data_IF_659979591695
#
_entry.id   IF_659979591695
#
_cell.length_a   1.000
_cell.length_b   1.000
_cell.length_c   1.000
_cell.angle_alpha   90.00
_cell.angle_beta   90.00
_cell.angle_gamma   90.00
#
_symmetry.space_group_name_H-M   'P 1'
#
loop_
_entity.id
_entity.type
_entity.pdbx_description
1 polymer ?
#
# COMPACT_ATOMS: atom_id res chain seq x y z
N UNK A 1 -30.50 -32.39 -47.20
CA UNK A 1 -30.68 -32.52 -46.25
C UNK A 1 -29.91 -31.37 -45.88
N UNK A 2 -30.63 -30.33 -44.67
CA UNK A 2 -30.06 -29.09 -44.46
C UNK A 2 -29.39 -29.55 -42.91
N UNK A 3 -28.17 -29.11 -42.72
CA UNK A 3 -27.28 -29.70 -41.53
C UNK A 3 -28.35 -28.83 -40.11
N UNK A 4 -28.46 -29.54 -39.42
CA UNK A 4 -29.33 -29.48 -37.93
C UNK A 4 -27.69 -28.75 -37.11
N UNK A 5 -28.21 -26.98 -37.18
CA UNK A 5 -27.19 -26.76 -36.24
C UNK A 5 -27.85 -26.80 -35.02
N UNK A 6 -26.49 -27.81 -34.03
CA UNK A 6 -27.01 -28.34 -32.78
C UNK A 6 -26.39 -26.57 -31.76
N UNK A 7 -27.56 -26.35 -30.63
CA UNK A 7 -27.39 -25.00 -29.76
C UNK A 7 -26.00 -25.50 -29.51
N UNK A 8 -25.19 -24.47 -29.47
CA UNK A 8 -23.99 -24.29 -28.51
C UNK A 8 -24.49 -24.86 -26.92
N UNK A 9 -23.87 -25.17 -26.18
CA UNK A 9 -24.16 -25.69 -24.54
C UNK A 9 -23.91 -24.77 -23.95
N UNK A 10 -24.68 -23.68 -22.91
CA UNK A 10 -24.89 -22.58 -22.66
C UNK A 10 -23.73 -22.67 -21.53
N UNK A 11 -23.20 -20.93 -21.50
CA UNK A 11 -21.56 -20.61 -20.72
C UNK A 11 -21.99 -21.35 -19.68
N UNK A 12 -20.65 -21.98 -19.06
CA UNK A 12 -19.96 -22.37 -17.55
C UNK A 12 -19.89 -21.47 -16.87
N UNK A 13 -20.18 -20.32 -17.46
CA UNK A 13 -20.17 -18.97 -16.25
C UNK A 13 -21.32 -18.53 -15.45
N UNK A 14 -22.33 -19.42 -16.00
CA UNK A 14 -23.72 -19.23 -14.41
C UNK A 14 -23.30 -20.42 -13.44
N UNK A 15 -22.75 -21.14 -13.83
CA UNK A 15 -22.33 -22.05 -12.02
C UNK A 15 -20.37 -22.37 -11.54
N UNK A 16 -20.33 -20.99 -12.10
CA UNK A 16 -18.81 -21.29 -11.50
C UNK A 16 -18.78 -19.44 -11.50
N UNK A 17 -18.74 -19.28 -10.10
CA UNK A 17 -18.79 -17.79 -9.68
C UNK A 17 -17.39 -17.06 -9.49
N UNK A 18 -16.84 -16.33 -9.86
CA UNK A 18 -15.53 -15.79 -9.92
C UNK A 18 -14.51 -16.09 -8.65
N UNK A 19 -13.46 -16.45 -8.75
CA UNK A 19 -12.81 -17.43 -7.45
C UNK A 19 -11.21 -16.92 -7.61
N UNK A 20 -11.05 -15.93 -9.25
CA UNK A 20 -9.58 -15.61 -8.81
C UNK A 20 -9.74 -13.74 -8.54
N UNK A 21 -8.89 -13.10 -7.88
CA UNK A 21 -9.21 -12.14 -7.29
C UNK A 21 -7.78 -11.49 -7.14
N UNK A 22 -6.78 -11.25 -7.83
CA UNK A 22 -5.32 -10.86 -7.88
C UNK A 22 -5.08 -9.48 -6.18
N UNK A 23 -6.38 -8.71 -6.51
CA UNK A 23 -6.17 -7.75 -5.55
C UNK A 23 -7.26 -7.53 -4.32
N UNK A 24 -7.10 -8.83 -4.21
CA UNK A 24 -7.97 -9.23 -2.99
C UNK A 24 -9.29 -9.23 -3.53
N UNK A 25 -10.61 -9.82 -2.16
CA UNK A 25 -12.00 -10.07 -2.54
C UNK A 25 -12.42 -8.84 -2.56
N UNK A 26 -13.05 -8.51 -3.31
CA UNK A 26 -14.38 -6.91 -3.00
C UNK A 26 -15.20 -7.69 -1.68
N UNK A 27 -14.96 -6.20 -0.64
CA UNK A 27 -15.52 -6.75 0.62
C UNK A 27 -17.02 -5.33 0.64
N UNK A 28 -18.42 -6.38 0.58
CA UNK A 28 -19.23 -5.63 0.19
C UNK A 28 -19.73 -4.47 1.59
N UNK A 29 -18.72 -4.00 2.37
CA UNK A 29 -18.65 -3.30 3.51
C UNK A 29 -17.76 -2.30 4.01
N UNK A 30 -16.83 -1.99 2.82
CA UNK A 30 -16.36 -0.76 2.77
C UNK A 30 -16.88 0.39 2.40
N UNK A 31 -17.50 0.79 3.31
CA UNK A 31 -17.90 2.78 3.14
C UNK A 31 -16.73 3.42 3.05
N UNK A 32 -16.51 3.53 1.61
CA UNK A 32 -15.20 4.51 1.34
C UNK A 32 -15.61 5.90 1.87
N UNK A 33 -16.78 6.61 1.35
CA UNK A 33 -17.24 7.72 1.67
C UNK A 33 -16.92 8.47 3.56
N UNK A 34 -17.38 7.32 4.17
CA UNK A 34 -16.97 7.48 5.63
C UNK A 34 -15.63 7.77 5.92
N UNK A 35 -14.62 6.77 5.22
CA UNK A 35 -13.40 6.82 5.16
C UNK A 35 -13.07 8.32 4.95
N UNK A 36 -13.02 8.93 3.81
CA UNK A 36 -12.83 10.29 3.47
C UNK A 36 -13.37 11.15 4.09
N UNK A 37 -14.61 10.95 4.38
CA UNK A 37 -14.98 11.77 5.45
C UNK A 37 -13.96 11.87 6.75
N UNK A 38 -13.95 10.88 7.16
CA UNK A 38 -12.60 11.15 8.78
C UNK A 38 -11.17 11.62 8.08
N UNK A 39 -10.94 11.10 7.00
CA UNK A 39 -9.49 11.77 6.04
C UNK A 39 -9.93 13.60 6.30
N UNK A 40 -10.65 13.45 5.80
CA UNK A 40 -11.25 15.33 5.48
C UNK A 40 -11.25 16.23 6.75
N UNK A 41 -11.89 15.51 7.78
CA UNK A 41 -12.18 15.89 9.22
C UNK A 41 -10.93 15.97 9.74
N UNK A 42 -9.63 15.11 9.79
CA UNK A 42 -8.40 15.25 9.88
C UNK A 42 -7.62 16.13 9.60
N UNK A 43 -7.82 16.42 7.95
CA UNK A 43 -6.84 17.57 7.18
C UNK A 43 -7.62 18.87 7.53
N UNK A 44 -9.20 18.83 7.89
CA UNK A 44 -9.35 20.56 8.41
C UNK A 44 -8.60 20.99 9.79
N UNK A 45 -7.71 20.21 10.45
CA UNK A 45 -7.06 20.20 11.67
C UNK A 45 -5.61 20.89 11.61
N UNK A 46 -5.13 20.50 10.08
CA UNK A 46 -3.90 20.97 9.71
C UNK A 46 -3.86 22.62 8.78
N UNK A 47 -2.70 23.19 9.07
CA UNK A 47 -2.50 24.24 8.48
C UNK A 47 -2.72 24.68 7.15
N UNK A 48 -3.49 25.42 6.75
CA UNK A 48 -3.85 25.05 4.85
C UNK A 48 -4.47 24.06 4.60
N UNK A 49 -4.78 22.83 5.52
CA UNK A 49 -5.60 21.56 5.31
C UNK A 49 -3.94 21.09 4.44
N UNK A 50 -3.32 21.19 5.07
CA UNK A 50 -1.83 20.52 4.29
C UNK A 50 -0.90 19.46 5.45
N UNK A 51 -1.16 18.42 5.31
CA UNK A 51 -0.27 17.12 5.66
C UNK A 51 1.15 17.58 5.66
N UNK A 52 2.00 17.70 6.79
CA UNK A 52 3.58 17.42 6.77
C UNK A 52 3.33 15.86 6.92
N UNK A 53 5.30 15.54 6.89
CA UNK A 53 5.35 13.83 7.43
C UNK A 53 5.00 13.62 8.80
N UNK A 54 5.64 14.98 10.11
CA UNK A 54 4.77 14.80 11.46
C UNK A 54 3.30 14.83 11.24
N UNK A 55 2.32 14.69 10.35
CA UNK A 55 0.60 15.08 10.46
C UNK A 55 0.66 13.54 10.36
N UNK A 56 1.26 13.07 9.94
CA UNK A 56 0.89 11.65 9.00
C UNK A 56 0.79 10.57 9.91
N UNK A 57 1.13 10.39 11.26
CA UNK A 57 0.52 9.52 12.28
C UNK A 57 -0.81 9.37 12.31
N UNK A 58 -1.22 10.94 12.13
CA UNK A 58 -3.57 10.88 12.15
C UNK A 58 -3.80 11.00 11.14
N UNK A 59 -3.15 11.48 10.08
CA UNK A 59 -3.98 10.65 8.67
C UNK A 59 -3.64 9.06 8.71
N UNK A 60 -2.57 8.10 9.03
CA UNK A 60 -2.64 6.81 9.14
C UNK A 60 -3.62 6.31 9.98
N UNK A 61 -4.05 7.20 10.47
CA UNK A 61 -4.83 6.40 11.79
C UNK A 61 -6.43 6.67 11.16
N UNK A 62 -6.36 7.97 10.36
CA UNK A 62 -7.54 7.85 9.78
C UNK A 62 -8.60 7.21 8.80
N UNK A 63 -6.74 6.96 7.84
CA UNK A 63 -7.13 6.08 7.09
C UNK A 63 -7.86 4.08 7.62
N UNK A 64 -7.30 4.21 8.76
CA UNK A 64 -7.38 2.40 9.34
C UNK A 64 -5.84 1.62 9.32
N UNK A 65 -4.92 2.65 9.36
CA UNK A 65 -3.63 2.08 8.34
C UNK A 65 -2.88 1.62 10.29
N UNK A 66 -2.22 1.06 10.13
CA UNK A 66 -0.73 0.43 10.81
C UNK A 66 -0.39 2.24 10.59
N UNK A 67 0.64 2.67 12.24
CA UNK A 67 1.28 3.91 12.64
C UNK A 67 2.47 3.94 11.41
N UNK A 68 3.14 2.90 11.06
CA UNK A 68 4.11 3.03 10.12
C UNK A 68 3.83 2.98 8.70
N UNK A 69 2.32 3.17 8.19
CA UNK A 69 2.48 3.68 6.98
C UNK A 69 2.59 4.63 6.48
N UNK A 70 2.34 5.99 7.61
CA UNK A 70 2.43 7.21 7.24
C UNK A 70 3.68 7.36 6.15
N UNK A 71 4.71 6.68 5.97
CA UNK A 71 5.85 7.34 5.28
C UNK A 71 5.31 6.40 3.45
N UNK A 72 4.91 5.85 3.80
CA UNK A 72 4.33 5.10 2.31
C UNK A 72 2.97 5.98 1.77
N UNK A 73 2.23 6.19 3.07
CA UNK A 73 1.17 7.07 2.89
C UNK A 73 1.69 8.71 1.94
N UNK A 74 2.50 9.00 2.81
CA UNK A 74 3.03 10.43 2.75
C UNK A 74 3.95 10.81 1.19
N UNK A 75 4.68 9.57 1.13
CA UNK A 75 5.48 9.35 -0.51
C UNK A 75 4.62 9.22 -1.96
N UNK A 76 3.57 8.22 -1.35
CA UNK A 76 2.54 8.21 -2.62
C UNK A 76 1.50 9.22 -2.90
N UNK A 77 1.20 10.01 -2.15
CA UNK A 77 0.92 10.95 -1.86
C UNK A 77 1.74 12.17 -2.55
N UNK A 78 2.53 11.74 -3.16
CA UNK A 78 4.23 12.54 -3.59
C UNK A 78 4.06 13.64 -2.58
N UNK A 79 4.29 13.50 -1.39
CA UNK A 79 4.49 14.98 -0.55
C UNK A 79 6.09 14.41 -0.39
N UNK A 80 6.82 13.92 -0.69
CA UNK A 80 8.69 13.93 -0.66
C UNK A 80 9.06 15.14 -1.29
N UNK A 81 8.67 15.38 -2.73
CA UNK A 81 8.49 16.18 -3.27
C UNK A 81 8.41 17.71 -2.94
N UNK A 82 7.04 17.59 -1.88
CA UNK A 82 6.61 19.59 -1.85
C UNK A 82 6.56 19.94 -0.35
N UNK A 83 7.23 18.42 0.65
CA UNK A 83 7.35 18.56 1.99
C UNK A 83 5.71 18.74 2.95
N UNK A 84 5.04 18.59 2.13
CA UNK A 84 3.06 18.93 2.63
C UNK A 84 2.82 18.09 1.13
N UNK A 85 1.37 17.54 2.05
CA UNK A 85 0.46 16.70 1.05
C UNK A 85 -0.88 17.53 1.15
N UNK A 86 -1.81 18.35 0.45
CA UNK A 86 -3.35 18.77 0.47
C UNK A 86 -3.79 17.24 0.24
N UNK A 87 -5.29 18.01 1.10
CA UNK A 87 -6.16 16.93 1.41
C UNK A 87 -6.92 16.37 0.16
N UNK A 88 -7.20 17.42 -1.22
CA UNK A 88 -7.53 16.61 -2.35
C UNK A 88 -6.65 16.22 -2.90
N UNK A 89 -5.12 16.23 -3.11
CA UNK A 89 -4.64 15.07 -3.56
C UNK A 89 -4.53 13.75 -2.72
N UNK A 90 -4.23 13.60 -1.38
CA UNK A 90 -4.25 12.76 -0.60
C UNK A 90 -5.54 12.18 -0.69
N UNK A 91 -6.96 12.85 -0.30
CA UNK A 91 -8.17 11.59 -0.73
C UNK A 91 -8.14 11.07 -2.31
N UNK A 92 -7.88 12.01 -3.25
CA UNK A 92 -7.53 11.35 -4.84
C UNK A 92 -6.92 9.93 -5.17
N UNK A 93 -5.86 10.12 -4.10
CA UNK A 93 -4.90 8.85 -4.27
C UNK A 93 -5.36 7.98 -3.44
N UNK A 94 -5.90 8.16 -2.04
CA UNK A 94 -6.38 7.08 -1.15
C UNK A 94 -7.93 6.55 -1.39
N UNK A 95 -8.67 7.28 -2.16
CA UNK A 95 -9.88 6.68 -2.84
C UNK A 95 -9.53 5.39 -4.14
N UNK A 96 -8.37 5.89 -5.25
CA UNK A 96 -8.27 5.39 -6.26
C UNK A 96 -7.41 3.95 -5.39
N UNK A 97 -7.04 3.84 -3.77
CA UNK A 97 -6.22 2.81 -3.29
C UNK A 97 -7.26 1.51 -3.27
N UNK A 98 -8.46 2.45 -2.46
CA UNK A 98 -9.76 1.96 -1.39
C UNK A 98 -10.64 1.13 -2.86
N UNK A 99 -10.70 1.95 -3.90
CA UNK A 99 -11.17 1.07 -4.99
C UNK A 99 -10.39 -0.18 -5.59
N UNK A 100 -9.31 -0.22 -5.81
CA UNK A 100 -8.73 -0.88 -6.62
C UNK A 100 -7.76 -2.29 -5.73
N UNK A 101 -7.76 -1.64 -4.39
CA UNK A 101 -7.26 -2.66 -3.31
C UNK A 101 -8.29 -3.24 -2.05
N UNK A 102 -8.45 -4.60 -1.97
CA UNK A 102 -9.06 -4.91 -1.09
C UNK A 102 -8.85 -5.65 -0.13
N UNK A 103 -7.55 -6.01 0.48
CA UNK A 103 -6.87 -6.79 1.22
C UNK A 103 -5.52 -5.10 2.06
N UNK A 104 -5.39 -5.29 2.68
CA UNK A 104 -3.75 -4.75 3.01
C UNK A 104 -2.44 -5.26 2.73
N UNK A 105 -2.33 -6.11 1.81
CA UNK A 105 -1.36 -6.59 1.21
C UNK A 105 -1.13 -5.57 -0.16
N UNK A 106 -2.34 -5.82 -1.08
CA UNK A 106 -2.68 -4.88 -2.23
C UNK A 106 -2.64 -3.67 -1.67
N UNK A 107 -3.24 -2.86 -1.01
CA UNK A 107 -2.53 -1.36 -0.32
C UNK A 107 -1.05 -1.13 -0.58
N UNK A 108 -0.58 -2.12 0.77
CA UNK A 108 0.70 -2.00 0.87
C UNK A 108 1.67 -1.50 -0.41
N UNK A 109 1.30 -3.04 -1.32
CA UNK A 109 1.99 -3.01 -2.41
C UNK A 109 1.73 -2.13 -3.55
N UNK A 110 0.73 -1.26 -3.45
CA UNK A 110 0.10 -0.34 -4.43
C UNK A 110 0.73 1.20 -4.04
N UNK A 111 0.97 1.58 -2.90
CA UNK A 111 1.61 2.68 -1.71
C UNK A 111 3.06 2.82 -2.72
N UNK A 112 3.93 1.61 -2.60
CA UNK A 112 5.40 1.39 -2.53
C UNK A 112 5.95 1.20 -3.85
N UNK A 113 4.58 0.33 -5.05
CA UNK A 113 5.16 0.32 -5.80
C UNK A 113 5.18 1.34 -7.10
N UNK A 114 6.17 1.11 -8.35
CA UNK A 114 6.95 1.90 -9.11
C UNK A 114 4.93 2.29 -10.28
N UNK A 115 4.94 3.46 -10.92
CA UNK A 115 3.79 3.50 -11.74
C UNK A 115 4.14 2.31 -12.72
N UNK A 116 2.88 1.67 -12.25
CA UNK A 116 2.66 0.42 -14.00
C UNK A 116 3.30 -0.91 -13.69
N UNK A 117 3.53 -1.10 -11.84
CA UNK A 117 4.31 -2.15 -11.72
C UNK A 117 3.26 -2.67 -10.51
N UNK A 118 3.05 -3.87 -10.62
CA UNK A 118 2.47 -4.78 -9.82
C UNK A 118 3.28 -5.53 -9.14
N UNK A 119 3.90 -5.33 -8.27
CA UNK A 119 5.12 -5.64 -7.53
C UNK A 119 6.20 -4.57 -6.92
N UNK A 120 6.80 -5.40 -5.79
CA UNK A 120 7.75 -4.64 -5.17
C UNK A 120 9.04 -4.63 -5.05
N UNK A 121 9.82 -4.22 -5.75
CA UNK A 121 11.53 -4.28 -5.45
C UNK A 121 12.26 -3.65 -4.71
N UNK A 122 13.38 -4.27 -4.49
CA UNK A 122 14.13 -3.79 -2.97
C UNK A 122 14.08 -2.52 -3.00
N UNK A 123 14.08 -1.53 -3.59
CA UNK A 123 14.47 -0.17 -3.67
C UNK A 123 12.97 0.80 -3.50
N UNK A 124 11.77 0.09 -3.73
CA UNK A 124 10.86 0.47 -2.97
C UNK A 124 10.11 0.17 -1.59
N UNK A 125 11.38 -0.47 -0.73
CA UNK A 125 11.48 -0.71 0.29
C UNK A 125 11.74 1.11 1.44
N UNK A 126 12.87 1.26 0.40
CA UNK A 126 14.19 2.89 0.99
C UNK A 126 12.94 3.46 1.87
N UNK A 127 12.19 4.31 1.50
CA UNK A 127 11.42 5.34 2.08
C UNK A 127 9.92 4.89 2.84
N UNK A 128 9.72 3.60 2.97
CA UNK A 128 9.18 3.41 4.06
C UNK A 128 10.55 2.46 5.25
N UNK A 129 11.42 2.13 5.25
CA UNK A 129 12.61 1.48 5.81
C UNK A 129 13.23 2.94 6.34
N UNK A 130 13.29 4.19 5.52
CA UNK A 130 14.10 5.84 6.05
C UNK A 130 12.97 6.20 7.29
N UNK A 131 11.71 5.93 6.68
CA UNK A 131 10.83 6.79 7.48
C UNK A 131 10.49 6.09 8.99
N UNK A 132 10.89 4.53 9.46
CA UNK A 132 10.89 3.57 10.74
C UNK A 132 12.60 3.83 11.07
N UNK A 133 13.57 4.50 10.46
CA UNK A 133 14.65 4.46 10.88
C UNK A 133 14.59 6.19 11.71
N UNK A 134 13.94 6.61 11.39
CA UNK A 134 13.50 8.29 11.89
C UNK A 134 12.69 8.55 12.48
N UNK A 135 11.80 8.08 13.07
CA UNK A 135 10.57 7.48 13.67
C UNK A 135 10.51 6.78 14.91
N UNK A 136 11.07 5.19 14.51
CA UNK A 136 11.33 4.65 15.58
C UNK A 136 11.72 4.80 17.06
N UNK A 137 11.58 4.67 17.82
CA UNK A 137 12.15 5.34 19.60
C UNK A 137 13.40 4.18 19.52
N UNK A 138 12.89 2.71 19.47
CA UNK A 138 14.14 1.74 19.45
C UNK A 138 15.31 2.27 18.11
N UNK A 139 15.52 2.83 17.41
CA UNK A 139 16.19 3.12 16.19
C UNK A 139 17.09 5.22 16.47
N UNK A 140 16.19 5.27 17.53
CA UNK A 140 16.77 6.66 18.02
C UNK A 140 18.56 6.90 17.89
N UNK A 141 19.09 5.85 17.68
CA UNK A 141 20.61 6.22 18.09
C UNK A 141 21.24 6.09 16.65
N UNK A 142 20.45 5.30 16.40
CA UNK A 142 20.78 5.15 14.28
C UNK A 142 20.35 6.43 13.52
N UNK A 143 19.48 7.20 14.16
CA UNK A 143 18.99 8.05 13.59
C UNK A 143 19.91 9.42 13.68
N UNK A 144 20.47 9.20 14.42
CA UNK A 144 21.92 10.46 14.43
C UNK A 144 23.12 9.76 13.92
N UNK A 145 22.96 8.62 13.60
CA UNK A 145 24.39 7.94 12.79
C UNK A 145 24.26 7.61 11.46
N UNK A 146 24.30 8.70 10.41
CA UNK A 146 23.59 8.75 9.19
C UNK A 146 24.29 7.83 8.28
N UNK A 147 25.68 7.52 8.63
CA UNK A 147 26.55 7.15 7.92
C UNK A 147 26.13 4.92 7.94
N UNK A 148 25.46 4.96 9.21
CA UNK A 148 24.72 2.87 9.30
C UNK A 148 23.31 3.02 8.35
N UNK A 149 22.51 4.43 8.12
CA UNK A 149 21.61 4.06 7.43
C UNK A 149 21.13 3.40 6.78
N UNK A 150 22.22 3.90 5.77
CA UNK A 150 21.66 3.10 4.22
C UNK A 150 22.34 1.28 4.49
N UNK A 151 23.51 1.09 5.57
CA UNK A 151 23.41 -0.35 5.55
C UNK A 151 22.76 -0.89 6.61
N UNK A 152 21.58 -0.80 7.30
CA UNK A 152 20.85 -0.79 8.22
C UNK A 152 19.74 -1.04 7.43
N UNK A 153 18.99 0.01 6.13
CA UNK A 153 18.06 -0.10 5.45
C UNK A 153 18.18 -1.17 4.57
N UNK A 154 19.50 -1.79 4.02
CA UNK A 154 19.70 -2.56 3.58
C UNK A 154 20.07 -4.04 3.62
N UNK A 155 20.03 -4.06 5.01
CA UNK A 155 20.03 -5.08 5.85
C UNK A 155 19.05 -5.66 6.01
N UNK A 156 17.95 -4.75 5.88
CA UNK A 156 16.31 -4.74 6.76
C UNK A 156 15.64 -5.43 5.54
N UNK A 157 15.96 -4.65 4.06
CA UNK A 157 15.73 -5.12 2.45
C UNK A 157 15.97 -6.33 2.24
N UNK A 158 17.18 -6.61 2.36
CA UNK A 158 17.76 -8.10 2.19
C UNK A 158 16.69 -9.33 3.31
N UNK A 159 16.60 -9.32 4.19
CA UNK A 159 15.59 -9.38 5.66
C UNK A 159 14.49 -10.35 5.00
N UNK A 160 13.83 -9.27 4.54
CA UNK A 160 12.54 -8.60 4.18
C UNK A 160 12.09 -9.61 2.77
N UNK A 161 13.36 -10.03 1.64
CA UNK A 161 13.24 -10.44 0.32
C UNK A 161 13.54 -11.71 0.54
N UNK A 162 14.45 -12.09 1.49
CA UNK A 162 14.91 -13.79 1.79
C UNK A 162 13.22 -14.48 2.55
N UNK A 163 13.08 -13.84 3.62
CA UNK A 163 11.56 -14.37 3.75
C UNK A 163 10.26 -14.09 3.50
N UNK A 164 10.62 -13.35 2.35
CA UNK A 164 9.13 -12.92 1.72
C UNK A 164 9.00 -13.43 0.31
N UNK A 165 10.12 -13.19 -0.33
CA UNK A 165 10.22 -13.22 -1.74
C UNK A 165 10.12 -14.73 -2.08
N UNK A 166 10.07 -16.16 -2.02
CA UNK A 166 9.48 -17.68 -1.72
C UNK A 166 10.28 -17.61 -3.40
N UNK A 167 9.96 -16.78 -4.61
CA UNK A 167 10.11 -17.53 -5.92
C UNK A 167 11.62 -16.93 -6.50
N UNK A 168 12.05 -16.09 -5.35
CA UNK A 168 13.51 -15.41 -5.94
C UNK A 168 13.39 -14.61 -7.01
N UNK A 169 12.15 -14.61 -7.61
CA UNK A 169 12.09 -13.50 -8.75
C UNK A 169 12.91 -12.16 -8.34
N UNK A 170 13.28 -11.79 -7.35
CA UNK A 170 13.63 -9.72 -7.23
C UNK A 170 11.61 -9.17 -6.92
N UNK A 171 11.20 -10.19 -7.17
CA UNK A 171 9.78 -8.83 -7.10
C UNK A 171 8.64 -9.36 -6.23
N UNK A 172 8.16 -8.90 -5.24
CA UNK A 172 7.63 -9.43 -4.22
C UNK A 172 6.55 -8.93 -4.58
N UNK A 173 4.89 -10.10 -4.88
CA UNK A 173 3.90 -10.03 -5.58
C UNK A 173 2.75 -9.68 -3.76
N UNK A 174 1.65 -9.01 -4.08
CA UNK A 174 0.40 -9.45 -3.12
C UNK A 174 0.30 -10.66 -2.53
N UNK A 175 0.36 -11.68 -3.56
CA UNK A 175 0.24 -12.80 -2.91
C UNK A 175 1.73 -13.62 -2.34
N UNK A 176 2.82 -13.27 -2.12
CA UNK A 176 3.82 -13.47 -1.24
C UNK A 176 4.02 -12.84 0.14
N UNK A 177 3.10 -11.79 -0.24
CA UNK A 177 3.02 -10.71 0.90
C UNK A 177 1.97 -11.23 1.80
N UNK A 178 0.47 -11.52 1.56
CA UNK A 178 -0.30 -12.19 2.23
C UNK A 178 0.16 -13.56 2.85
N UNK A 179 0.88 -14.32 2.39
CA UNK A 179 1.65 -15.39 2.78
C UNK A 179 2.89 -15.10 4.13
N UNK A 180 3.19 -14.15 3.92
CA UNK A 180 4.29 -13.63 5.07
C UNK A 180 3.80 -12.95 6.57
N UNK A 181 4.43 -12.89 7.36
CA UNK A 181 4.27 -12.06 8.53
C UNK A 181 4.45 -10.67 8.65
N UNK A 182 4.94 -9.97 7.54
CA UNK A 182 5.35 -8.80 7.21
C UNK A 182 4.64 -7.84 7.38
N UNK A 183 3.26 -7.79 7.46
CA UNK A 183 2.00 -6.77 7.81
C UNK A 183 1.50 -7.54 8.83
N UNK A 184 1.98 -8.45 9.55
CA UNK A 184 1.43 -8.63 10.99
C UNK A 184 1.81 -7.58 12.17
#
# INVERSE_FOLDING_TARGET
>A
QPKKEEPLPPATSQNIPTFYFPRGRPKDTVNIDAVITKIERTFAQFPHERATMEDMGRVAKACGCPLYWKGPLFCCAGGERTGAVSVHKFVAMWRKVLQSCHDDAAKFVHLLMSPGANHLVQEDFVPFLQDVVNTHPGLAFLKEASEFHSRYITTVTQRIFYSVNRSWSGKITCAELRRSTFLQ
#
